data_IF_033311419500
#
_entry.id   IF_033311419500
#
_cell.length_a   1.000
_cell.length_b   1.000
_cell.length_c   1.000
_cell.angle_alpha   90.00
_cell.angle_beta   90.00
_cell.angle_gamma   90.00
#
_symmetry.space_group_name_H-M   'P 1'
#
loop_
_entity.id
_entity.type
_entity.pdbx_description
1 polymer ?
#
# COMPACT_ATOMS: atom_id res chain seq x y z
N UNK A 1 -24.82 10.37 -45.74
CA UNK A 1 -25.95 11.16 -46.21
C UNK A 1 -27.35 10.22 -45.83
N UNK A 2 -27.23 9.20 -44.88
CA UNK A 2 -28.88 8.43 -44.34
C UNK A 2 -29.22 9.49 -43.50
N UNK A 3 -28.86 10.30 -42.64
CA UNK A 3 -29.17 10.92 -41.58
C UNK A 3 -29.59 12.45 -42.21
N UNK A 4 -29.10 13.11 -42.88
CA UNK A 4 -30.01 14.09 -43.92
C UNK A 4 -30.73 13.87 -44.68
N UNK A 5 -31.04 13.05 -45.33
CA UNK A 5 -32.56 12.23 -46.04
C UNK A 5 -33.10 12.14 -44.85
N UNK A 6 -33.30 11.31 -43.87
CA UNK A 6 -34.30 11.42 -42.88
C UNK A 6 -34.91 12.72 -41.92
N UNK A 7 -33.70 13.80 -42.11
CA UNK A 7 -33.80 14.14 -40.69
C UNK A 7 -34.14 15.77 -41.18
N UNK A 8 -33.45 16.06 -42.53
CA UNK A 8 -32.93 17.47 -43.00
C UNK A 8 -32.06 17.63 -42.51
N UNK A 9 -31.34 19.28 -42.16
CA UNK A 9 -30.26 19.94 -41.80
C UNK A 9 -29.87 19.67 -40.32
N UNK A 10 -31.42 19.54 -39.85
CA UNK A 10 -31.39 18.83 -38.16
C UNK A 10 -30.54 17.35 -38.24
N UNK A 11 -30.52 16.74 -39.15
CA UNK A 11 -30.19 15.25 -39.32
C UNK A 11 -28.08 15.72 -39.00
N UNK A 12 -28.10 16.37 -39.62
CA UNK A 12 -26.37 16.59 -39.63
C UNK A 12 -25.85 16.64 -37.68
N UNK A 13 -26.64 17.73 -36.85
CA UNK A 13 -26.48 17.65 -35.57
C UNK A 13 -26.71 16.47 -34.51
N UNK A 14 -27.86 15.66 -34.73
CA UNK A 14 -28.36 14.32 -34.16
C UNK A 14 -26.98 13.44 -34.76
N UNK A 15 -26.86 13.11 -35.97
CA UNK A 15 -25.64 12.26 -36.39
C UNK A 15 -24.50 12.35 -36.24
N UNK A 16 -23.99 13.52 -35.66
CA UNK A 16 -22.91 14.00 -35.50
C UNK A 16 -22.64 13.58 -33.82
N UNK A 17 -23.61 14.48 -32.95
CA UNK A 17 -23.88 13.84 -31.34
C UNK A 17 -23.79 12.20 -31.05
N UNK A 18 -24.73 11.50 -32.18
CA UNK A 18 -24.43 9.72 -32.02
C UNK A 18 -23.89 9.56 -32.36
N UNK A 19 -22.77 9.75 -33.35
CA UNK A 19 -21.43 9.34 -33.53
C UNK A 19 -20.00 9.56 -32.73
N UNK A 20 -20.40 11.11 -31.95
CA UNK A 20 -19.26 11.38 -30.80
C UNK A 20 -19.41 10.31 -29.78
N UNK A 21 -20.84 10.48 -29.79
CA UNK A 21 -21.28 9.21 -28.28
C UNK A 21 -20.81 7.74 -28.58
N UNK A 22 -21.09 6.99 -29.65
CA UNK A 22 -20.55 5.93 -30.25
C UNK A 22 -18.89 5.99 -29.82
N UNK A 23 -18.22 6.78 -30.33
CA UNK A 23 -16.81 6.70 -30.51
C UNK A 23 -16.50 6.93 -28.94
N UNK A 24 -17.11 7.55 -28.18
CA UNK A 24 -16.80 8.33 -26.74
C UNK A 24 -17.38 6.72 -25.63
N UNK A 25 -17.67 6.10 -26.31
CA UNK A 25 -17.86 4.87 -25.94
C UNK A 25 -17.17 3.99 -26.28
N UNK A 26 -17.27 3.40 -27.35
CA UNK A 26 -16.48 1.96 -28.06
C UNK A 26 -15.25 2.68 -28.32
N UNK A 27 -14.76 3.55 -28.24
CA UNK A 27 -13.11 3.81 -28.89
C UNK A 27 -12.39 4.30 -27.86
N UNK A 28 -12.99 5.52 -26.65
CA UNK A 28 -12.23 5.82 -25.40
C UNK A 28 -13.00 5.22 -24.27
N UNK A 29 -13.48 4.95 -23.81
CA UNK A 29 -14.24 5.06 -22.19
C UNK A 29 -14.18 3.66 -22.52
N UNK A 30 -14.61 3.20 -22.65
CA UNK A 30 -14.72 1.26 -22.81
C UNK A 30 -13.31 0.74 -22.75
N UNK A 31 -12.18 0.86 -23.90
CA UNK A 31 -11.25 0.65 -23.89
C UNK A 31 -10.21 0.78 -22.50
N UNK A 32 -10.56 2.22 -22.08
CA UNK A 32 -9.60 2.67 -21.15
C UNK A 32 -9.98 1.99 -19.78
N UNK A 33 -11.79 1.72 -19.73
CA UNK A 33 -12.10 0.85 -18.31
C UNK A 33 -11.74 -0.47 -18.23
N UNK A 34 -11.71 -1.09 -19.44
CA UNK A 34 -10.88 -2.55 -19.23
C UNK A 34 -9.50 -2.77 -18.95
N UNK A 35 -8.80 -1.37 -19.94
CA UNK A 35 -7.41 -1.59 -19.37
C UNK A 35 -7.13 -0.82 -17.50
N UNK A 36 -8.17 -0.50 -17.21
CA UNK A 36 -7.88 -0.21 -15.77
C UNK A 36 -8.43 -1.24 -14.99
N UNK A 37 -9.73 -2.54 -15.51
CA UNK A 37 -10.15 -2.95 -14.44
C UNK A 37 -8.99 -4.36 -14.29
N UNK A 38 -8.11 -4.80 -16.00
CA UNK A 38 -7.15 -5.79 -16.20
C UNK A 38 -5.66 -4.59 -16.71
N UNK A 39 -4.87 -4.68 -15.83
CA UNK A 39 -4.10 -3.33 -16.07
C UNK A 39 -2.91 -4.25 -15.49
N UNK A 40 -2.77 -5.87 -15.51
CA UNK A 40 -1.56 -6.51 -16.22
C UNK A 40 -1.50 -7.29 -17.32
N UNK A 41 -2.64 -7.71 -18.04
CA UNK A 41 -3.06 -7.90 -19.35
C UNK A 41 -2.23 -6.80 -20.25
N UNK A 42 -2.73 -5.75 -19.81
CA UNK A 42 -2.95 -5.02 -20.48
C UNK A 42 -1.44 -3.96 -20.90
N UNK A 43 -0.87 -3.93 -19.66
CA UNK A 43 0.52 -2.98 -19.19
C UNK A 43 1.88 -3.65 -20.13
N UNK A 44 1.92 -5.19 -19.62
CA UNK A 44 2.84 -5.96 -20.30
C UNK A 44 2.76 -5.62 -21.77
N UNK A 45 2.14 -5.77 -22.75
CA UNK A 45 2.45 -5.67 -24.16
C UNK A 45 2.60 -4.10 -24.19
N UNK A 46 1.87 -3.18 -23.65
CA UNK A 46 2.09 -1.84 -24.08
C UNK A 46 3.11 -1.29 -23.09
N UNK A 47 3.87 -2.03 -22.25
CA UNK A 47 5.37 -1.37 -21.73
C UNK A 47 6.16 -1.63 -22.84
N UNK A 48 6.22 -2.52 -23.58
CA UNK A 48 7.31 -3.08 -24.42
C UNK A 48 7.19 -1.39 -25.43
N UNK A 49 6.26 -1.04 -25.75
CA UNK A 49 6.11 -0.22 -26.77
C UNK A 49 6.44 1.51 -25.58
N UNK A 50 5.99 1.70 -24.50
CA UNK A 50 5.76 2.58 -23.57
C UNK A 50 7.72 2.98 -23.13
N UNK A 51 8.33 1.83 -23.17
CA UNK A 51 9.80 1.74 -22.28
C UNK A 51 10.45 2.50 -23.29
N UNK A 52 10.57 2.09 -24.66
CA UNK A 52 11.37 2.86 -25.53
C UNK A 52 10.90 4.37 -26.18
N UNK A 53 9.39 4.55 -25.46
CA UNK A 53 9.21 5.88 -26.14
C UNK A 53 9.59 6.44 -24.88
N UNK A 54 9.67 6.23 -23.76
CA UNK A 54 9.66 6.76 -22.29
C UNK A 54 11.29 6.89 -22.48
N UNK A 55 12.30 6.38 -23.30
CA UNK A 55 13.58 6.33 -22.92
C UNK A 55 13.78 7.41 -24.14
N UNK A 56 13.41 7.46 -25.14
CA UNK A 56 13.33 8.62 -26.38
C UNK A 56 12.74 10.31 -25.95
N UNK A 57 12.04 10.05 -24.49
CA UNK A 57 11.28 11.73 -24.05
C UNK A 57 12.45 11.94 -22.71
N UNK A 58 12.92 11.03 -22.23
CA UNK A 58 13.20 11.21 -20.82
C UNK A 58 14.30 12.61 -21.13
N UNK A 59 15.50 12.59 -22.25
CA UNK A 59 15.82 13.67 -22.50
C UNK A 59 15.02 14.98 -21.99
N UNK A 60 14.14 15.11 -22.70
CA UNK A 60 13.12 16.31 -22.70
C UNK A 60 12.69 16.25 -21.10
N UNK A 61 12.06 15.30 -20.68
CA UNK A 61 11.47 15.39 -19.00
C UNK A 61 12.81 15.91 -18.41
N UNK A 62 14.44 15.40 -18.58
CA UNK A 62 15.48 16.20 -17.64
C UNK A 62 15.25 17.46 -18.14
N UNK A 63 15.68 18.27 -19.16
CA UNK A 63 15.88 19.41 -19.40
C UNK A 63 14.69 20.08 -19.13
N UNK A 64 13.08 19.91 -18.94
CA UNK A 64 12.48 20.83 -18.29
C UNK A 64 12.35 20.10 -16.97
N UNK A 65 12.64 19.53 -16.50
CA UNK A 65 12.56 19.14 -14.44
C UNK A 65 14.05 20.38 -14.15
N UNK A 66 15.30 20.08 -15.52
CA UNK A 66 16.43 21.18 -14.66
C UNK A 66 15.55 22.46 -14.53
N UNK A 67 15.03 23.17 -15.90
CA UNK A 67 14.62 24.65 -16.06
C UNK A 67 13.52 24.25 -14.45
N UNK A 68 12.67 23.87 -14.63
CA UNK A 68 12.01 23.82 -13.31
C UNK A 68 12.50 23.71 -11.93
N UNK A 69 13.52 23.07 -11.51
CA UNK A 69 14.14 23.17 -10.33
C UNK A 69 15.32 24.52 -10.32
N UNK A 70 15.64 25.03 -11.78
CA UNK A 70 16.42 26.00 -11.45
C UNK A 70 15.57 27.29 -11.22
N UNK A 71 14.40 27.59 -11.66
CA UNK A 71 13.23 28.86 -11.66
C UNK A 71 12.99 28.70 -9.71
N UNK A 72 12.68 27.41 -9.56
CA UNK A 72 12.19 27.00 -7.67
C UNK A 72 13.76 27.67 -7.23
N UNK A 73 14.93 27.34 -7.43
CA UNK A 73 15.84 27.55 -6.64
C UNK A 73 16.45 28.74 -6.68
N UNK A 74 15.96 29.42 -7.88
CA UNK A 74 15.64 30.98 -7.87
C UNK A 74 15.14 31.92 -7.15
N UNK A 75 13.71 31.39 -7.17
CA UNK A 75 12.62 31.51 -6.05
C UNK A 75 12.85 31.54 -5.12
N UNK A 76 13.84 30.70 -4.01
CA UNK A 76 14.13 30.39 -2.68
C UNK A 76 13.82 28.95 -2.34
N UNK A 77 13.31 27.99 -3.58
CA UNK A 77 12.31 26.77 -2.77
C UNK A 77 13.94 25.70 -2.97
N UNK A 78 13.73 25.16 -2.37
CA UNK A 78 14.73 23.40 -2.90
C UNK A 78 14.15 22.49 -2.93
N UNK A 79 14.05 21.97 -4.03
CA UNK A 79 13.10 20.70 -5.01
C UNK A 79 14.07 19.25 -4.37
N UNK A 80 14.84 19.44 -3.46
CA UNK A 80 15.70 18.07 -3.15
C UNK A 80 14.84 17.28 -1.66
N UNK A 81 14.52 18.11 -1.44
CA UNK A 81 13.12 17.63 -0.52
C UNK A 81 12.41 16.52 -0.88
N UNK A 82 11.99 16.40 -2.02
CA UNK A 82 11.11 15.44 -3.28
C UNK A 82 11.38 13.99 -3.31
N UNK A 83 13.11 13.91 -3.12
CA UNK A 83 13.45 12.74 -3.47
C UNK A 83 12.99 11.26 -2.42
N UNK A 84 12.61 10.85 -2.05
CA UNK A 84 12.51 9.40 -2.12
C UNK A 84 10.75 9.39 -2.22
N UNK A 85 10.54 8.45 -3.27
CA UNK A 85 9.60 7.40 -3.46
C UNK A 85 9.60 6.28 -2.88
N UNK A 86 10.24 6.81 -1.35
CA UNK A 86 9.88 5.72 -0.13
C UNK A 86 8.74 6.13 0.72
N UNK A 87 7.67 5.17 0.08
CA UNK A 87 6.59 5.02 0.89
C UNK A 87 6.84 4.67 2.46
N UNK A 88 6.45 6.10 2.97
CA UNK A 88 6.34 5.98 4.48
C UNK A 88 6.00 5.07 5.08
N UNK A 89 5.74 5.14 6.31
CA UNK A 89 5.76 3.36 7.00
C UNK A 89 4.19 4.05 7.15
N UNK A 90 3.54 5.13 7.30
CA UNK A 90 2.28 5.74 7.21
C UNK A 90 1.31 5.23 6.69
N UNK A 91 1.98 5.93 5.16
CA UNK A 91 1.57 5.17 3.55
C UNK A 91 1.41 4.05 3.80
N UNK A 92 1.91 2.86 4.13
CA UNK A 92 2.50 1.32 3.94
C UNK A 92 1.44 1.08 4.63
N UNK A 93 1.39 1.70 5.81
CA UNK A 93 0.29 1.56 6.86
C UNK A 93 -1.43 1.19 6.32
N UNK A 94 -1.28 2.57 5.63
CA UNK A 94 -2.63 3.04 4.95
C UNK A 94 -3.09 2.06 4.05
N UNK A 95 -1.99 1.78 2.86
CA UNK A 95 -2.34 1.17 1.88
C UNK A 95 -3.03 -0.42 2.31
N UNK A 96 -1.97 -1.39 3.28
CA UNK A 96 -2.02 -2.26 3.81
C UNK A 96 -3.76 -2.34 4.52
N UNK A 97 -4.43 -0.98 5.05
CA UNK A 97 -5.59 -1.14 5.78
C UNK A 97 -6.74 -1.03 4.95
N UNK A 98 -6.24 -0.18 3.78
CA UNK A 98 -7.37 0.34 2.55
C UNK A 98 -7.51 -1.03 1.40
N UNK A 99 -6.59 -1.81 1.07
CA UNK A 99 -6.74 -3.12 0.70
C UNK A 99 -6.89 -4.27 0.94
N UNK A 100 -8.27 -3.91 3.07
CA UNK A 100 -8.95 -5.47 3.27
C UNK A 100 -9.68 -5.80 2.93
N UNK A 101 -9.83 -5.47 1.43
CA UNK A 101 -10.76 -6.37 0.41
C UNK A 101 -10.08 -7.64 -0.19
N UNK A 102 -8.71 -7.81 -0.23
CA UNK A 102 -7.95 -8.54 -1.17
C UNK A 102 -7.84 -9.57 -0.19
N UNK A 103 -6.62 -8.92 1.09
CA UNK A 103 -6.04 -9.76 2.57
C UNK A 103 -7.36 -9.93 3.56
N UNK A 104 -6.96 -11.11 3.63
CA UNK A 104 -7.53 -12.31 4.57
C UNK A 104 -7.60 -11.54 6.03
N UNK A 105 -8.55 -11.40 7.09
CA UNK A 105 -8.27 -9.92 8.25
C UNK A 105 -7.19 -10.97 8.86
N UNK A 106 -6.38 -12.28 8.98
CA UNK A 106 -5.47 -13.00 10.35
C UNK A 106 -3.97 -12.53 9.38
N UNK A 107 -3.87 -12.16 7.73
CA UNK A 107 -3.03 -11.93 7.20
C UNK A 107 -2.41 -9.96 7.94
N UNK A 108 -3.69 -9.20 7.44
CA UNK A 108 -3.25 -8.33 7.79
C UNK A 108 -2.97 -7.74 9.03
N UNK A 109 -3.83 -8.30 10.27
CA UNK A 109 -3.52 -8.04 11.70
C UNK A 109 -1.46 -8.89 11.81
N UNK A 110 -1.22 -9.65 10.82
CA UNK A 110 0.45 -10.47 11.16
C UNK A 110 1.22 -8.69 10.30
N UNK A 111 0.46 -8.47 9.15
CA UNK A 111 1.27 -7.04 8.51
C UNK A 111 1.36 -5.77 9.31
N UNK A 112 0.46 -5.69 9.94
CA UNK A 112 0.50 -4.19 10.67
C UNK A 112 0.95 -4.59 11.77
N UNK A 113 1.41 -5.48 12.79
CA UNK A 113 2.49 -5.93 14.03
C UNK A 113 3.44 -6.46 13.24
N UNK A 114 4.14 -6.53 11.90
CA UNK A 114 5.63 -6.92 11.72
C UNK A 114 6.15 -5.51 11.30
N UNK A 115 5.28 -4.43 10.89
CA UNK A 115 5.45 -2.74 10.51
C UNK A 115 5.84 -2.51 11.80
N UNK A 116 4.81 -3.15 13.04
CA UNK A 116 4.90 -2.46 14.59
C UNK A 116 6.44 -2.84 15.28
N UNK A 117 6.57 -3.92 14.70
CA UNK A 117 8.11 -4.51 15.31
C UNK A 117 9.07 -3.73 15.07
N UNK A 118 9.40 -3.06 13.73
CA UNK A 118 10.56 -2.15 13.23
C UNK A 118 10.43 -1.43 14.67
N UNK A 119 9.92 -0.30 15.00
CA UNK A 119 9.81 0.61 15.62
C UNK A 119 9.73 0.45 17.49
N UNK A 120 9.49 -0.91 17.85
CA UNK A 120 9.56 -1.54 18.89
C UNK A 120 10.71 -1.57 19.92
N UNK A 121 11.45 -1.22 20.96
CA UNK A 121 12.73 -1.25 21.59
C UNK A 121 12.60 -2.55 22.68
N UNK A 122 13.85 -2.47 23.02
CA UNK A 122 13.68 -4.15 23.93
C UNK A 122 13.10 -3.35 25.16
N UNK A 123 13.26 -2.20 25.64
CA UNK A 123 12.47 -1.66 26.75
C UNK A 123 10.95 -2.35 26.76
N UNK A 124 10.15 -2.24 25.43
CA UNK A 124 8.89 -2.17 24.82
C UNK A 124 8.41 -3.94 25.40
N UNK A 125 9.34 -4.35 24.92
CA UNK A 125 8.90 -5.79 24.99
C UNK A 125 9.70 -7.20 26.40
N UNK A 126 10.93 -6.31 26.96
CA UNK A 126 11.28 -6.79 28.31
C UNK A 126 10.25 -6.62 29.42
N UNK A 127 10.63 -8.12 30.27
CA UNK A 127 10.09 -8.09 31.70
C UNK A 127 10.83 -6.88 32.34
N UNK A 128 10.35 -6.60 33.35
CA UNK A 128 10.84 -5.90 34.33
C UNK A 128 11.24 -6.01 35.29
N UNK A 129 12.67 -5.71 35.98
CA UNK A 129 13.11 -6.66 36.95
C UNK A 129 12.55 -6.76 38.53
N UNK A 130 11.70 -6.08 38.65
CA UNK A 130 10.78 -5.97 39.38
C UNK A 130 9.94 -7.64 39.24
N UNK A 131 9.11 -7.72 37.92
CA UNK A 131 8.54 -8.71 37.93
C UNK A 131 9.51 -10.38 37.24
N UNK A 132 10.78 -10.23 37.40
CA UNK A 132 11.68 -11.09 37.51
C UNK A 132 11.86 -12.06 38.64
N UNK A 133 11.43 -13.29 38.92
CA UNK A 133 11.41 -14.17 39.65
C UNK A 133 12.62 -14.82 39.57
N UNK A 134 13.88 -14.38 40.63
CA UNK A 134 15.17 -15.33 40.97
C UNK A 134 14.82 -16.28 41.52
N UNK A 135 15.77 -17.62 41.10
CA UNK A 135 15.80 -19.07 41.91
C UNK A 135 17.24 -18.97 42.67
N UNK A 136 17.27 -18.99 43.93
CA UNK A 136 18.75 -19.19 44.76
C UNK A 136 19.34 -20.91 44.48
N UNK A 137 20.61 -20.44 43.87
CA UNK A 137 21.15 -22.33 43.23
C UNK A 137 21.34 -23.11 44.65
N UNK A 138 22.06 -21.80 45.43
CA UNK A 138 22.45 -22.43 46.71
C UNK A 138 21.50 -22.92 47.94
N UNK A 139 20.09 -22.99 47.50
CA UNK A 139 18.76 -23.08 48.18
C UNK A 139 18.90 -24.97 48.12
N UNK A 140 18.32 -25.73 49.37
CA UNK A 140 17.93 -26.84 49.19
C UNK A 140 17.28 -26.88 48.35
N UNK A 141 17.61 -28.53 47.45
CA UNK A 141 16.35 -28.83 46.60
C UNK A 141 14.89 -28.75 46.59
N UNK A 142 14.50 -29.13 47.64
CA UNK A 142 13.00 -29.01 47.81
C UNK A 142 12.40 -28.01 48.15
N UNK A 143 13.06 -26.60 48.52
CA UNK A 143 13.01 -25.13 48.75
C UNK A 143 12.61 -24.68 46.84
N UNK A 144 13.77 -25.28 46.34
CA UNK A 144 13.75 -24.42 44.81
C UNK A 144 12.11 -25.53 44.24
N UNK A 145 12.29 -26.84 44.22
CA UNK A 145 11.22 -27.34 43.83
C UNK A 145 9.68 -27.04 44.16
N UNK A 146 9.35 -26.21 45.02
CA UNK A 146 8.48 -25.55 45.88
C UNK A 146 8.04 -24.47 45.19
N UNK A 147 9.37 -23.51 45.10
CA UNK A 147 9.23 -22.18 44.17
C UNK A 147 8.70 -22.55 42.79
N UNK A 148 8.97 -23.24 42.20
CA UNK A 148 9.01 -23.97 40.87
C UNK A 148 7.45 -23.84 40.62
N UNK A 149 7.00 -24.99 41.48
CA UNK A 149 5.68 -25.12 41.47
C UNK A 149 4.55 -24.69 41.30
N UNK A 150 4.97 -23.36 42.12
CA UNK A 150 4.09 -22.40 43.14
C UNK A 150 4.23 -21.19 41.77
N UNK A 151 5.06 -20.78 41.47
CA UNK A 151 5.75 -19.71 40.15
C UNK A 151 4.66 -20.42 39.14
N UNK A 152 4.85 -21.80 38.69
CA UNK A 152 4.45 -22.25 37.42
C UNK A 152 2.80 -22.31 37.50
N UNK A 153 2.27 -22.58 38.81
CA UNK A 153 0.64 -22.95 38.75
C UNK A 153 0.24 -21.08 38.62
N UNK A 154 0.95 -20.24 39.10
CA UNK A 154 0.84 -18.72 39.08
C UNK A 154 0.90 -18.38 37.28
N UNK A 155 2.05 -19.05 36.43
CA UNK A 155 2.02 -18.49 35.34
C UNK A 155 1.08 -19.46 34.23
N UNK A 156 0.99 -20.47 34.63
CA UNK A 156 -0.73 -21.22 33.95
C UNK A 156 -2.24 -20.39 34.25
N UNK A 157 -2.29 -19.95 35.10
CA UNK A 157 -3.87 -19.35 35.36
C UNK A 157 -3.53 -17.88 34.88
N UNK A 158 -2.26 -17.34 34.70
CA UNK A 158 -2.43 -16.06 33.94
C UNK A 158 -2.78 -16.25 32.47
N UNK A 159 -2.12 -17.22 31.60
CA UNK A 159 -2.36 -17.55 30.26
C UNK A 159 -4.13 -17.02 30.09
N UNK A 160 -4.35 -15.85 29.15
CA UNK A 160 -5.99 -15.87 29.09
C UNK A 160 -6.63 -16.81 28.09
N UNK A 161 -7.66 -17.41 28.40
CA UNK A 161 -8.16 -18.30 27.25
C UNK A 161 -8.76 -17.74 26.06
N UNK A 162 -7.96 -17.05 25.80
CA UNK A 162 -8.82 -16.18 24.17
C UNK A 162 -8.89 -17.01 23.02
N UNK A 163 -8.52 -18.13 22.82
CA UNK A 163 -8.30 -18.78 21.91
C UNK A 163 -9.49 -20.16 21.88
N UNK A 164 -10.72 -20.06 22.38
CA UNK A 164 -11.99 -20.68 21.70
C UNK A 164 -12.97 -19.72 21.89
N UNK A 165 -13.05 -19.26 20.67
CA UNK A 165 -14.09 -19.15 19.93
C UNK A 165 -13.69 -17.87 19.02
N UNK A 166 -13.84 -18.63 17.78
CA UNK A 166 -14.02 -18.39 16.20
C UNK A 166 -12.97 -17.98 15.53
#
# INVERSE_FOLDING_TARGET
MIAIRLFGDAGIAIATLALTLVILIFAEITPKTIAALHPERVAFPASALLLPLQKVLMPLVLAINSLTNGILKLMGFSPDEAGDDAVSQEELRTIVTESASMIPSRHRRMLVNILDLEQMTVNDIMAPRNEIYGIDIEAPDEAVMRQLKKQWAYAIAAVPRRYQSD
#
